data_IF_644502724913
#
_entry.id   IF_644502724913
#
_cell.length_a   1.000
_cell.length_b   1.000
_cell.length_c   1.000
_cell.angle_alpha   90.00
_cell.angle_beta   90.00
_cell.angle_gamma   90.00
#
_symmetry.space_group_name_H-M   'P 1'
#
loop_
_entity.id
_entity.type
_entity.pdbx_description
1 polymer ?
#
# COMPACT_ATOMS: atom_id res chain seq x y z
N UNK A 1 21.05 -9.42 -17.99
CA UNK A 1 21.04 -7.91 -18.00
C UNK A 1 20.45 -7.63 -19.09
N UNK A 2 19.18 -6.43 -19.22
CA UNK A 2 19.10 -6.08 -20.75
C UNK A 2 19.77 -5.44 -21.23
N UNK A 3 19.31 -5.41 -22.86
CA UNK A 3 20.13 -4.95 -23.70
C UNK A 3 19.96 -3.60 -23.39
N UNK A 4 20.88 -2.77 -23.74
CA UNK A 4 20.63 -0.92 -23.30
C UNK A 4 19.90 -0.75 -24.85
N UNK A 5 19.09 0.21 -24.29
CA UNK A 5 18.40 0.95 -25.45
C UNK A 5 19.27 1.24 -27.03
N UNK A 6 18.90 1.26 -27.77
CA UNK A 6 19.59 2.01 -28.59
C UNK A 6 19.05 3.58 -29.39
N UNK A 7 19.21 4.07 -29.28
CA UNK A 7 18.47 5.37 -30.12
C UNK A 7 19.43 6.02 -31.85
N UNK A 8 19.26 5.46 -32.46
CA UNK A 8 19.34 5.38 -33.85
C UNK A 8 20.57 4.91 -34.33
N UNK A 9 20.73 3.83 -33.13
CA UNK A 9 21.81 2.21 -33.68
C UNK A 9 22.99 2.74 -32.29
N UNK A 10 22.61 3.33 -31.77
CA UNK A 10 24.01 3.98 -30.91
C UNK A 10 23.52 3.29 -29.68
N UNK A 11 24.85 2.75 -29.19
CA UNK A 11 24.68 2.23 -27.66
C UNK A 11 24.63 3.28 -26.52
N UNK A 12 24.19 3.22 -25.09
CA UNK A 12 24.73 4.04 -24.06
C UNK A 12 25.69 4.26 -23.66
N UNK A 13 26.43 3.06 -23.55
CA UNK A 13 27.57 3.06 -22.90
C UNK A 13 28.80 3.47 -23.65
N UNK A 14 28.50 3.69 -25.11
CA UNK A 14 29.06 4.29 -26.34
C UNK A 14 29.39 5.91 -26.10
N UNK A 15 28.59 6.38 -25.50
CA UNK A 15 28.25 7.94 -25.24
C UNK A 15 29.33 8.71 -24.69
N UNK A 16 29.75 7.97 -23.48
CA UNK A 16 31.14 8.17 -22.35
C UNK A 16 32.43 7.75 -22.99
N UNK A 17 32.33 6.81 -23.75
CA UNK A 17 33.79 6.60 -24.51
C UNK A 17 33.64 7.65 -26.27
N UNK A 18 32.43 8.15 -26.34
CA UNK A 18 33.18 9.13 -27.48
C UNK A 18 32.78 10.18 -26.76
N UNK A 19 33.62 10.82 -25.67
CA UNK A 19 34.22 11.89 -24.72
C UNK A 19 35.31 11.88 -24.95
N UNK A 20 35.61 12.23 -26.27
CA UNK A 20 37.10 12.87 -26.82
C UNK A 20 36.26 14.27 -27.19
N UNK A 21 34.99 14.33 -27.78
CA UNK A 21 33.90 15.40 -28.69
C UNK A 21 33.29 15.64 -27.72
N UNK A 22 32.94 17.08 -27.84
CA UNK A 22 32.04 18.17 -27.55
C UNK A 22 30.64 18.23 -27.86
N UNK A 23 29.82 18.10 -26.77
CA UNK A 23 28.28 17.95 -26.66
C UNK A 23 27.57 18.73 -27.81
N UNK A 24 28.44 18.93 -29.00
CA UNK A 24 27.51 19.72 -30.12
C UNK A 24 27.13 18.78 -31.19
N UNK A 25 28.07 17.56 -30.92
CA UNK A 25 28.12 16.10 -32.03
C UNK A 25 26.73 15.24 -31.62
N UNK A 26 26.79 14.89 -29.76
CA UNK A 26 25.75 14.08 -29.49
C UNK A 26 24.51 14.42 -29.94
N UNK A 27 23.99 15.97 -29.88
CA UNK A 27 22.61 16.03 -29.98
C UNK A 27 22.36 16.27 -31.69
N UNK A 28 23.00 16.07 -32.97
CA UNK A 28 23.33 15.69 -33.96
C UNK A 28 23.13 14.19 -34.33
N UNK A 29 23.77 13.37 -33.39
CA UNK A 29 23.21 11.62 -33.37
C UNK A 29 21.92 11.62 -32.71
N UNK A 30 21.69 11.69 -31.76
CA UNK A 30 20.31 11.43 -31.10
C UNK A 30 19.37 12.01 -31.74
N UNK A 31 19.70 12.98 -32.20
CA UNK A 31 18.52 14.01 -33.05
C UNK A 31 17.68 14.94 -32.16
N UNK A 32 18.08 15.35 -31.04
CA UNK A 32 17.56 16.20 -29.79
C UNK A 32 16.93 14.89 -28.98
N UNK A 33 16.49 13.78 -29.47
CA UNK A 33 15.76 12.72 -28.30
C UNK A 33 16.67 12.66 -27.11
N UNK A 34 16.02 12.70 -25.93
CA UNK A 34 16.70 11.91 -24.45
C UNK A 34 16.47 11.23 -24.69
N UNK A 35 17.72 9.99 -23.55
CA UNK A 35 17.64 8.71 -24.15
C UNK A 35 16.61 8.50 -22.23
N UNK A 36 15.79 8.03 -22.77
CA UNK A 36 14.87 7.67 -21.66
C UNK A 36 14.84 6.27 -21.29
N UNK A 37 15.53 5.76 -20.37
CA UNK A 37 15.48 4.38 -19.98
C UNK A 37 14.32 3.93 -18.97
N UNK A 38 13.94 2.93 -19.50
CA UNK A 38 12.39 2.20 -19.01
C UNK A 38 12.69 1.04 -18.07
N UNK A 39 12.01 0.85 -16.71
CA UNK A 39 12.26 -0.03 -15.82
C UNK A 39 10.87 -0.66 -15.51
N UNK A 40 10.91 -1.67 -15.54
CA UNK A 40 10.20 -2.87 -15.24
C UNK A 40 10.06 -2.97 -13.54
N UNK A 41 9.18 -2.57 -13.00
CA UNK A 41 9.43 -2.84 -11.07
C UNK A 41 7.96 -4.30 -10.69
N UNK A 42 8.43 -4.91 -10.31
CA UNK A 42 7.63 -5.28 -9.32
C UNK A 42 7.47 -5.28 -7.83
N UNK A 43 6.43 -5.26 -7.27
CA UNK A 43 6.31 -4.81 -5.86
C UNK A 43 4.85 -5.72 -4.99
N UNK A 44 5.78 -5.67 -4.17
CA UNK A 44 5.09 -6.13 -2.59
C UNK A 44 4.38 -4.88 -1.70
N UNK A 45 3.17 -3.97 -1.93
CA UNK A 45 2.63 -3.57 -0.71
C UNK A 45 1.59 -4.01 0.20
N UNK A 46 2.31 -3.72 1.84
CA UNK A 46 1.85 -4.08 2.55
C UNK A 46 1.34 -3.31 4.12
N UNK A 47 -0.18 -3.25 4.00
CA UNK A 47 -0.86 -2.04 4.58
C UNK A 47 -0.20 -2.41 6.42
N UNK A 48 -0.77 -1.19 7.00
CA UNK A 48 -0.49 -1.54 8.49
C UNK A 48 -2.13 -2.01 9.23
N UNK A 49 -1.75 -3.13 10.00
CA UNK A 49 -2.78 -3.54 10.55
C UNK A 49 -3.32 -2.95 11.70
N UNK A 50 -4.65 -3.15 12.04
CA UNK A 50 -5.49 -2.29 13.02
C UNK A 50 -5.28 -2.79 14.62
N UNK A 51 -5.75 -2.28 15.23
CA UNK A 51 -5.82 -2.59 16.63
C UNK A 51 -6.98 -3.50 17.13
N UNK A 52 -7.36 -4.12 18.22
CA UNK A 52 -8.47 -4.15 18.90
C UNK A 52 -9.46 -3.48 19.59
N UNK A 53 -10.35 -3.41 19.37
CA UNK A 53 -11.47 -2.96 20.27
C UNK A 53 -11.26 -3.25 21.92
N UNK A 54 -11.66 -1.66 22.55
CA UNK A 54 -11.67 -1.80 23.92
C UNK A 54 -12.39 -2.86 24.73
N UNK A 55 -11.83 -2.86 26.31
CA UNK A 55 -13.01 -3.99 27.32
C UNK A 55 -12.87 -5.68 27.17
N UNK A 56 -13.60 -5.99 27.64
CA UNK A 56 -13.86 -7.35 27.79
C UNK A 56 -14.34 -8.12 26.82
N UNK A 57 -14.69 -7.74 25.96
CA UNK A 57 -15.94 -8.18 24.75
C UNK A 57 -15.35 -7.62 23.64
N UNK A 58 -14.01 -7.05 23.27
CA UNK A 58 -13.34 -6.09 22.33
C UNK A 58 -13.34 -6.89 21.10
N UNK A 59 -13.52 -6.52 20.02
CA UNK A 59 -13.25 -7.59 18.53
C UNK A 59 -11.90 -7.38 18.49
N UNK A 60 -11.52 -8.48 17.92
CA UNK A 60 -9.54 -8.18 17.26
C UNK A 60 -9.77 -7.03 16.16
N UNK A 61 -8.53 -6.01 16.03
CA UNK A 61 -8.29 -5.78 14.73
C UNK A 61 -8.16 -6.74 13.25
N UNK A 62 -8.42 -5.72 12.26
CA UNK A 62 -7.72 -6.49 10.67
C UNK A 62 -6.49 -6.61 10.38
N UNK A 63 -5.72 -7.22 9.63
CA UNK A 63 -4.68 -7.03 8.96
C UNK A 63 -5.06 -6.00 7.74
N UNK A 64 -3.77 -5.21 7.68
CA UNK A 64 -3.68 -4.53 6.51
C UNK A 64 -4.27 -5.25 5.47
N UNK A 65 -3.93 -4.71 3.79
CA UNK A 65 -4.53 -4.91 2.41
C UNK A 65 -2.61 -5.49 2.30
N UNK A 66 -3.05 -6.33 1.58
CA UNK A 66 -1.84 -6.64 0.45
C UNK A 66 -1.89 -6.53 -0.95
N UNK A 67 -1.09 -6.12 -1.81
CA UNK A 67 -1.47 -5.78 -2.99
C UNK A 67 0.18 -6.67 -3.12
N UNK A 68 0.12 -7.34 -4.57
CA UNK A 68 1.46 -7.60 -5.66
C UNK A 68 1.08 -7.28 -7.11
N UNK A 69 2.52 -7.59 -7.68
CA UNK A 69 2.63 -7.57 -8.94
C UNK A 69 3.53 -8.50 -9.66
N UNK A 70 3.56 -9.96 -8.67
CA UNK A 70 4.25 -10.83 -8.91
C UNK A 70 3.43 -12.18 -9.08
N UNK A 71 3.43 -12.34 -10.51
CA UNK A 71 2.63 -13.43 -10.97
C UNK A 71 2.14 -14.76 -10.75
N UNK A 72 3.15 -15.32 -9.56
CA UNK A 72 2.78 -16.75 -8.68
C UNK A 72 2.26 -16.50 -7.61
N UNK A 73 1.63 -15.05 -7.44
CA UNK A 73 0.49 -15.15 -6.05
C UNK A 73 -0.27 -14.27 -6.03
N UNK A 74 -1.84 -14.19 -5.64
CA UNK A 74 -2.75 -13.08 -5.96
C UNK A 74 -2.76 -12.61 -4.85
N UNK A 75 -2.79 -11.07 -4.61
CA UNK A 75 -3.27 -10.45 -4.05
C UNK A 75 -4.19 -10.24 -2.90
N UNK A 76 -4.52 -9.63 -1.85
CA UNK A 76 -5.12 -9.92 -0.55
C UNK A 76 -7.09 -9.93 -1.38
N UNK A 77 -7.58 -10.34 -0.23
CA UNK A 77 -9.26 -10.30 0.11
C UNK A 77 -9.40 -11.59 -1.54
N UNK A 78 -8.42 -12.35 -2.40
CA UNK A 78 -8.70 -13.21 -3.64
C UNK A 78 -8.46 -12.03 -4.96
N UNK A 79 -8.23 -11.07 -4.98
CA UNK A 79 -7.97 -10.59 -5.99
C UNK A 79 -6.82 -10.89 -7.06
N UNK A 80 -6.85 -10.74 -8.16
CA UNK A 80 -5.64 -11.15 -9.17
C UNK A 80 -4.49 -10.90 -8.79
N UNK A 81 -3.15 -11.26 -9.28
CA UNK A 81 -1.52 -10.33 -9.29
C UNK A 81 -2.09 -9.13 -10.28
N UNK A 82 -1.53 -8.07 -9.93
CA UNK A 82 -1.50 -6.62 -11.00
C UNK A 82 -0.18 -7.05 -11.78
N UNK A 83 -0.28 -6.37 -12.61
CA UNK A 83 0.66 -5.98 -13.53
C UNK A 83 1.64 -5.09 -12.60
N UNK A 84 2.94 -5.49 -13.20
CA UNK A 84 4.52 -4.76 -13.24
C UNK A 84 4.36 -3.18 -13.33
N UNK A 85 4.87 -2.48 -12.73
CA UNK A 85 4.88 -1.16 -12.68
C UNK A 85 5.88 -0.33 -13.34
N UNK A 86 5.50 -0.17 -14.77
CA UNK A 86 6.58 0.37 -16.03
C UNK A 86 7.04 1.94 -15.20
N UNK A 87 8.36 2.19 -15.35
CA UNK A 87 9.04 3.87 -15.14
C UNK A 87 9.71 4.21 -16.15
N UNK A 88 9.96 5.43 -16.30
CA UNK A 88 10.66 6.01 -17.46
C UNK A 88 11.58 7.11 -16.56
N UNK A 89 13.41 7.08 -17.01
CA UNK A 89 13.68 8.05 -16.59
C UNK A 89 14.20 7.86 -15.13
N UNK A 90 14.86 9.37 -14.21
CA UNK A 90 14.85 9.38 -13.29
C UNK A 90 13.79 9.70 -12.36
N UNK A 91 12.97 8.61 -12.77
CA UNK A 91 11.56 9.37 -11.52
C UNK A 91 11.34 8.47 -10.60
N UNK A 92 11.46 10.12 -9.48
CA UNK A 92 10.99 9.72 -7.78
C UNK A 92 9.97 8.79 -7.69
N UNK A 93 9.66 8.30 -6.72
CA UNK A 93 8.72 7.05 -6.29
C UNK A 93 8.65 7.19 -4.90
N UNK A 94 7.42 8.04 -4.79
CA UNK A 94 7.09 7.67 -3.25
C UNK A 94 7.01 6.79 -2.53
N UNK A 95 7.23 6.32 -1.26
CA UNK A 95 7.11 5.72 -0.58
C UNK A 95 6.87 5.73 1.16
N UNK A 96 5.33 5.52 1.18
CA UNK A 96 4.91 5.36 2.39
C UNK A 96 4.88 3.91 2.78
N UNK A 97 4.76 3.94 4.27
CA UNK A 97 4.62 2.50 4.97
C UNK A 97 3.49 3.22 6.06
N UNK A 98 2.45 2.58 6.25
CA UNK A 98 1.24 2.81 6.92
C UNK A 98 1.67 1.67 8.40
N UNK A 99 1.33 2.62 9.15
CA UNK A 99 1.72 2.54 10.39
C UNK A 99 0.66 1.24 11.30
N UNK A 100 0.99 0.66 11.94
CA UNK A 100 -0.38 -0.25 12.38
C UNK A 100 -1.11 1.02 13.32
N UNK A 101 -2.31 0.32 13.24
CA UNK A 101 -3.04 0.72 14.92
C UNK A 101 -2.61 0.90 15.90
N UNK A 102 -3.09 1.87 17.11
CA UNK A 102 -2.32 1.93 18.20
C UNK A 102 -3.07 1.54 19.13
N UNK A 103 -2.76 0.62 20.02
CA UNK A 103 -3.65 -0.19 21.25
C UNK A 103 -5.01 0.78 21.91
N UNK A 104 -6.02 0.25 21.98
CA UNK A 104 -6.60 1.21 23.46
C UNK A 104 -6.74 0.76 24.26
N UNK A 105 -6.79 1.22 25.46
CA UNK A 105 -6.59 1.18 26.75
C UNK A 105 -8.05 0.05 27.27
N UNK A 106 -7.64 -1.12 27.52
CA UNK A 106 -8.36 -1.90 28.17
C UNK A 106 -9.45 -1.83 28.86
N UNK A 107 -9.92 -0.50 28.67
CA UNK A 107 -10.74 0.02 29.99
C UNK A 107 -11.67 0.90 29.05
N UNK A 108 -11.27 1.14 28.08
CA UNK A 108 -12.18 1.89 27.21
C UNK A 108 -13.31 1.40 26.70
N UNK A 109 -14.61 1.63 26.56
CA UNK A 109 -15.68 1.53 25.74
C UNK A 109 -15.84 2.16 24.35
N UNK A 110 -14.34 1.85 23.39
CA UNK A 110 -14.20 2.51 22.26
C UNK A 110 -13.63 1.11 21.32
N UNK A 111 -14.05 1.42 19.91
CA UNK A 111 -13.31 0.77 18.63
C UNK A 111 -12.18 1.06 18.72
N UNK A 112 -10.95 0.17 18.52
CA UNK A 112 -10.07 0.25 18.22
C UNK A 112 -9.46 0.94 17.05
N UNK A 113 -8.30 1.32 16.59
CA UNK A 113 -7.75 2.04 16.22
C UNK A 113 -7.56 1.58 14.91
N UNK A 114 -7.94 1.97 13.32
CA UNK A 114 -7.75 1.44 11.98
C UNK A 114 -5.95 1.60 11.88
N UNK A 115 -5.36 0.50 11.10
CA UNK A 115 -4.21 0.74 10.64
C UNK A 115 -4.10 1.89 9.40
N UNK A 116 -2.81 2.72 9.05
CA UNK A 116 -2.41 3.42 8.34
C UNK A 116 -2.24 2.45 6.45
N UNK A 117 -2.64 3.24 5.66
CA UNK A 117 -2.24 2.66 4.24
C UNK A 117 -1.00 3.12 3.84
N UNK A 118 -0.17 1.52 3.59
CA UNK A 118 1.04 1.80 2.54
C UNK A 118 0.81 1.95 0.94
N UNK A 119 1.27 3.22 0.75
CA UNK A 119 1.74 4.05 -0.67
C UNK A 119 2.58 3.75 -1.63
N UNK A 120 3.19 2.32 -2.51
CA UNK A 120 3.71 2.52 -3.62
C UNK A 120 3.72 3.57 -4.51
N UNK A 121 4.04 4.37 -4.94
CA UNK A 121 3.55 5.51 -6.31
C UNK A 121 2.44 5.24 -6.01
N UNK A 122 1.49 5.66 -7.55
CA UNK A 122 -0.17 5.35 -7.16
C UNK A 122 -0.74 4.02 -6.64
N UNK A 123 0.53 2.59 -5.83
CA UNK A 123 -0.38 1.69 -5.90
C UNK A 123 -0.54 1.81 -4.51
N UNK A 124 -1.68 1.74 -3.63
CA UNK A 124 -2.52 2.02 -2.26
C UNK A 124 -2.81 1.07 -1.86
N UNK A 125 -2.29 0.15 -0.67
CA UNK A 125 -2.84 -0.45 -0.26
C UNK A 125 -3.54 -0.56 0.95
N UNK A 126 -4.89 -0.91 1.46
CA UNK A 126 -5.54 -0.13 2.45
C UNK A 126 -5.20 -0.91 3.75
N UNK A 127 -5.76 0.04 4.89
CA UNK A 127 -5.22 -0.29 6.14
C UNK A 127 -5.95 -1.01 6.27
N UNK A 128 -5.75 -1.89 7.56
CA UNK A 128 -6.53 -2.76 8.42
C UNK A 128 -7.72 -2.12 9.28
N UNK A 129 -8.84 -3.14 9.12
CA UNK A 129 -10.04 -2.35 9.99
C UNK A 129 -10.08 -2.76 11.35
N UNK A 130 -10.34 -1.56 12.14
CA UNK A 130 -10.43 -1.53 13.70
C UNK A 130 -11.45 -2.99 14.42
N UNK A 131 -11.24 -3.08 15.61
CA UNK A 131 -12.23 -4.44 16.03
C UNK A 131 -12.88 -2.91 16.66
N UNK A 132 -14.06 -3.58 16.43
CA UNK A 132 -15.56 -3.31 17.54
C UNK A 132 -15.69 -3.04 19.09
N UNK A 133 -16.11 -2.63 19.76
CA UNK A 133 -16.09 -2.14 21.26
C UNK A 133 -17.22 -3.17 21.36
N UNK A 134 -17.37 -3.77 23.05
CA UNK A 134 -19.27 -3.47 24.01
C UNK A 134 -19.39 -2.14 23.67
N UNK A 135 -20.80 -2.60 23.29
CA UNK A 135 -22.06 -1.32 23.29
C UNK A 135 -22.74 -1.75 24.06
N UNK A 136 -23.20 -1.71 25.57
CA UNK A 136 -24.58 -1.80 26.47
C UNK A 136 -25.38 -0.53 26.54
N UNK A 137 -26.03 -1.13 26.47
CA UNK A 137 -27.57 -0.03 26.18
C UNK A 137 -27.40 0.95 27.59
N UNK A 138 -26.52 0.48 28.40
CA UNK A 138 -26.02 1.81 29.54
C UNK A 138 -24.96 2.70 29.11
N UNK A 139 -24.34 2.18 28.15
CA UNK A 139 -22.66 2.87 28.21
C UNK A 139 -22.93 4.17 27.01
N UNK A 140 -22.64 5.36 27.77
CA UNK A 140 -22.60 6.63 27.18
C UNK A 140 -22.36 6.55 25.57
N UNK A 141 -22.96 7.41 24.88
CA UNK A 141 -22.45 6.99 23.21
C UNK A 141 -21.58 7.50 22.88
N UNK A 142 -20.20 6.71 22.84
CA UNK A 142 -18.95 7.66 22.77
C UNK A 142 -18.87 7.74 20.59
N UNK A 143 -19.88 7.22 20.40
CA UNK A 143 -20.40 7.37 18.52
C UNK A 143 -21.43 6.01 18.13
N UNK A 144 -21.53 6.44 16.73
CA UNK A 144 -22.00 5.48 16.22
C UNK A 144 -21.43 3.72 15.69
N UNK A 145 -20.62 3.80 16.23
CA UNK A 145 -19.19 2.96 15.73
C UNK A 145 -18.78 1.84 16.31
N UNK A 146 -19.37 0.98 17.30
CA UNK A 146 -19.40 -0.26 18.09
C UNK A 146 -19.40 -1.28 17.06
N UNK A 147 -19.65 -1.83 16.15
CA UNK A 147 -19.07 -2.69 15.10
C UNK A 147 -17.29 -2.58 14.72
N UNK A 148 -17.03 -4.12 14.02
CA UNK A 148 -15.93 -3.19 13.41
C UNK A 148 -15.52 -2.82 12.50
N UNK A 149 -14.96 -2.24 11.99
CA UNK A 149 -14.25 -1.17 10.97
C UNK A 149 -14.18 -1.92 9.96
N UNK A 150 -15.04 -1.32 8.68
CA UNK A 150 -14.15 -2.04 6.91
C UNK A 150 -12.47 -1.44 7.00
N UNK A 151 -11.37 -2.42 6.38
CA UNK A 151 -10.57 -2.04 5.36
C UNK A 151 -10.30 -3.67 5.15
N UNK A 152 -8.09 -3.05 4.99
CA UNK A 152 -8.12 -4.35 4.19
C UNK A 152 -7.82 -5.80 4.69
N UNK A 153 -8.81 -6.39 5.50
CA UNK A 153 -9.00 -7.22 6.23
C UNK A 153 -10.25 -7.15 6.71
N UNK A 154 -10.63 -6.03 7.07
CA UNK A 154 -12.11 -5.68 8.31
C UNK A 154 -11.63 -6.21 9.95
N UNK A 155 -11.88 -5.29 10.54
CA UNK A 155 -12.22 -5.74 11.73
C UNK A 155 -12.89 -6.48 12.19
N UNK A 156 -12.99 -7.71 13.72
CA UNK A 156 -14.19 -8.03 13.92
C UNK A 156 -15.11 -7.09 14.65
N UNK A 157 -16.34 -7.78 15.01
CA UNK A 157 -17.47 -7.05 16.11
C UNK A 157 -17.12 -7.40 17.38
N UNK A 158 -17.23 -6.51 18.12
CA UNK A 158 -17.64 -6.56 19.47
C UNK A 158 -18.53 -7.37 20.38
N UNK A 159 -18.85 -7.37 21.48
CA UNK A 159 -19.92 -8.66 21.35
C UNK A 159 -20.45 -7.11 22.53
N UNK A 160 -22.19 -7.58 22.53
CA UNK A 160 -23.37 -6.92 23.08
C UNK A 160 -24.33 -7.38 22.69
N UNK A 161 -25.59 -7.59 23.34
CA UNK A 161 -27.14 -7.82 23.79
C UNK A 161 -27.31 -7.67 21.89
N UNK A 162 -27.31 -6.97 20.90
CA UNK A 162 -27.65 -6.34 19.71
C UNK A 162 -26.25 -6.50 19.49
N UNK A 163 -26.18 -7.42 18.08
CA UNK A 163 -25.22 -8.85 17.34
C UNK A 163 -24.31 -7.03 16.90
N UNK A 164 -23.30 -6.63 17.11
CA UNK A 164 -22.39 -5.49 16.22
C UNK A 164 -21.73 -6.65 15.26
N UNK A 165 -21.52 -6.30 14.16
CA UNK A 165 -21.36 -6.94 12.66
C UNK A 165 -19.84 -6.48 12.83
N UNK A 166 -18.68 -7.73 12.16
CA UNK A 166 -17.85 -7.24 11.99
C UNK A 166 -17.23 -5.81 10.28
N UNK A 167 -16.15 -5.52 10.40
CA UNK A 167 -16.07 -5.06 8.98
C UNK A 167 -15.93 -5.63 7.80
N UNK A 168 -15.75 -5.41 6.43
CA UNK A 168 -15.67 -5.65 5.66
C UNK A 168 -14.17 -5.87 4.97
N UNK A 169 -13.60 -6.81 4.67
CA UNK A 169 -12.23 -6.85 3.90
C UNK A 169 -12.14 -6.67 2.67
#
# INVERSE_FOLDING_TARGET
MPDLATINGVAEDNIATFNGTTAANVTSIVGGATWVHAYTLSYLVIAGGASGGGNSYGGGGGAGGYRNSYSSETSGGGGSSETALAISGSSSMTVTVGAGGAATNGTEWRRGYDGEDSVFSTITSIGGGSGGAYGSPDSPPLGPDWGGADGGSGGGGGGVANSNSGGSG
#
